data_IF_204697038379
#
_entry.id   IF_204697038379
#
_cell.length_a   1.000
_cell.length_b   1.000
_cell.length_c   1.000
_cell.angle_alpha   90.00
_cell.angle_beta   90.00
_cell.angle_gamma   90.00
#
_symmetry.space_group_name_H-M   'P 1'
#
loop_
_entity.id
_entity.type
_entity.pdbx_description
1 polymer ?
#
# COMPACT_ATOMS: atom_id res chain seq x y z
N UNK A 1 -5.25 5.54 -30.15
CA UNK A 1 -6.23 4.96 -29.18
C UNK A 1 -5.50 5.35 -27.67
N UNK A 2 -5.91 5.91 -26.62
CA UNK A 2 -5.45 5.04 -24.93
C UNK A 2 -5.95 3.60 -24.61
N UNK A 3 -5.31 2.81 -24.69
CA UNK A 3 -5.22 1.65 -24.39
C UNK A 3 -5.03 1.42 -22.56
N UNK A 4 -5.04 2.04 -21.93
CA UNK A 4 -4.07 1.78 -20.48
C UNK A 4 -3.68 2.74 -19.66
N UNK A 5 -4.46 2.66 -18.58
CA UNK A 5 -4.23 3.98 -17.30
C UNK A 5 -3.35 4.01 -16.11
N UNK A 6 -2.17 3.93 -16.14
CA UNK A 6 -1.35 4.03 -14.96
C UNK A 6 -1.61 5.21 -14.14
N UNK A 7 -1.25 5.38 -12.62
CA UNK A 7 -2.00 6.09 -11.82
C UNK A 7 -1.23 5.89 -10.63
N UNK A 8 -0.91 6.62 -9.72
CA UNK A 8 -0.09 6.93 -8.30
C UNK A 8 -1.04 6.11 -7.50
N UNK A 9 -0.28 4.82 -6.87
CA UNK A 9 -1.45 3.92 -5.83
C UNK A 9 -2.22 4.78 -4.53
N UNK A 10 -1.91 6.10 -4.68
CA UNK A 10 -3.01 7.04 -3.74
C UNK A 10 -4.10 7.36 -4.43
N UNK A 11 -4.67 7.20 -5.49
CA UNK A 11 -5.66 7.05 -6.32
C UNK A 11 -5.99 5.95 -6.35
N UNK A 12 -6.56 5.00 -5.62
CA UNK A 12 -7.55 4.35 -5.97
C UNK A 12 -8.98 4.64 -6.48
N UNK A 13 -9.64 5.74 -6.90
CA UNK A 13 -10.21 5.71 -8.20
C UNK A 13 -10.41 5.65 -9.31
N UNK A 14 -8.88 6.12 -9.47
CA UNK A 14 -8.47 6.25 -10.66
C UNK A 14 -9.09 4.78 -11.95
N UNK A 15 -8.49 3.60 -10.85
CA UNK A 15 -8.93 2.28 -11.25
C UNK A 15 -10.42 2.44 -12.04
N UNK A 16 -11.61 2.81 -11.10
CA UNK A 16 -12.65 2.68 -11.82
C UNK A 16 -13.03 3.53 -13.01
N UNK A 17 -12.35 5.03 -13.01
CA UNK A 17 -12.02 6.04 -14.24
C UNK A 17 -11.90 4.68 -15.59
N UNK A 18 -10.64 4.03 -15.25
CA UNK A 18 -10.15 3.04 -16.41
C UNK A 18 -11.06 2.02 -16.40
N UNK A 19 -11.90 1.00 -15.62
CA UNK A 19 -12.96 0.41 -15.83
C UNK A 19 -14.26 1.02 -16.47
N UNK A 20 -14.55 2.29 -16.04
CA UNK A 20 -15.53 2.95 -17.08
C UNK A 20 -15.55 3.00 -18.49
N UNK A 21 -14.39 3.31 -18.87
CA UNK A 21 -13.74 3.15 -20.21
C UNK A 21 -13.26 2.18 -20.93
N UNK A 22 -13.55 1.22 -20.49
CA UNK A 22 -12.96 -0.29 -20.90
C UNK A 22 -11.37 -0.36 -20.99
N UNK A 23 -10.55 0.47 -20.40
CA UNK A 23 -9.39 0.32 -20.23
C UNK A 23 -8.78 -0.37 -19.00
N UNK A 24 -7.24 -1.09 -19.60
CA UNK A 24 -6.75 -1.69 -18.24
C UNK A 24 -6.42 -0.76 -17.93
N UNK A 25 -6.32 -0.88 -16.44
CA UNK A 25 -5.64 -0.18 -14.81
C UNK A 25 -4.50 -0.82 -14.32
N UNK A 26 -4.09 0.23 -13.80
CA UNK A 26 -2.73 -0.55 -12.68
C UNK A 26 -2.41 0.41 -11.87
N UNK A 27 -1.70 0.38 -10.41
CA UNK A 27 -1.48 1.45 -9.64
C UNK A 27 0.38 1.09 -9.62
N UNK A 28 0.59 2.25 -9.32
CA UNK A 28 2.01 2.39 -9.77
C UNK A 28 2.56 2.58 -8.05
N UNK A 29 3.15 1.88 -7.48
CA UNK A 29 3.66 2.05 -6.00
C UNK A 29 5.09 2.70 -6.06
N UNK A 30 4.92 4.24 -5.42
CA UNK A 30 6.09 4.85 -5.48
C UNK A 30 6.98 4.62 -4.18
N UNK A 31 6.72 3.98 -2.82
CA UNK A 31 6.69 3.66 -2.07
C UNK A 31 7.83 2.56 -2.22
N UNK A 32 8.92 2.39 -0.99
CA UNK A 32 9.90 0.85 -1.02
C UNK A 32 8.56 -0.04 -0.73
N UNK A 33 8.94 -1.24 -0.96
CA UNK A 33 8.39 -2.19 -1.26
C UNK A 33 7.67 -2.68 0.38
N UNK A 34 8.68 -2.60 1.22
CA UNK A 34 8.47 -3.25 2.97
C UNK A 34 7.67 -2.44 3.47
N UNK A 35 7.34 -0.46 3.20
CA UNK A 35 6.45 -0.25 3.24
C UNK A 35 4.60 -0.44 2.63
N UNK A 36 5.17 -0.78 1.88
CA UNK A 36 3.64 -1.02 0.78
C UNK A 36 3.20 -2.37 1.39
N UNK A 37 3.94 -3.25 2.02
CA UNK A 37 3.45 -4.47 2.60
C UNK A 37 2.98 -4.36 3.58
N UNK A 38 3.58 -3.24 4.73
CA UNK A 38 3.44 -3.25 6.00
C UNK A 38 1.49 -2.69 5.92
N UNK A 39 1.28 -1.71 4.83
CA UNK A 39 0.24 -0.77 4.83
C UNK A 39 -0.79 -2.10 4.10
N UNK A 40 -0.50 -3.10 3.23
CA UNK A 40 -1.01 -4.27 2.57
C UNK A 40 -1.34 -4.93 3.76
N UNK A 41 -0.87 -5.30 4.90
CA UNK A 41 -1.05 -6.31 5.87
C UNK A 41 -2.18 -5.59 7.03
N UNK A 42 -2.07 -3.78 6.94
CA UNK A 42 -2.57 -3.55 7.61
C UNK A 42 -4.15 -3.23 7.11
N UNK A 43 -4.44 -2.99 5.77
CA UNK A 43 -5.59 -3.04 5.49
C UNK A 43 -6.01 -4.77 5.48
N UNK A 44 -5.60 -5.63 5.23
CA UNK A 44 -6.24 -6.82 5.60
C UNK A 44 -6.46 -7.20 6.83
N UNK A 45 -6.08 -6.45 8.05
CA UNK A 45 -6.69 -6.94 9.35
C UNK A 45 -5.65 -7.40 10.07
N UNK A 46 -4.41 -7.74 9.10
CA UNK A 46 -3.02 -8.77 9.43
C UNK A 46 -2.16 -8.13 10.66
N UNK A 47 -2.10 -6.64 10.46
CA UNK A 47 -1.31 -5.77 11.28
C UNK A 47 -2.18 -4.74 12.35
N UNK A 48 -2.03 -4.83 13.38
CA UNK A 48 -3.02 -3.91 13.98
C UNK A 48 -1.67 -2.57 14.50
N UNK A 49 -3.37 -1.45 14.40
CA UNK A 49 -2.48 -0.22 13.97
C UNK A 49 -3.36 0.61 15.33
N UNK A 50 -2.18 0.85 16.33
CA UNK A 50 -0.69 0.61 16.79
C UNK A 50 -0.38 -0.98 16.75
N UNK A 51 0.61 -1.00 16.33
CA UNK A 51 1.09 -2.61 16.76
C UNK A 51 0.85 -3.30 18.42
N UNK A 52 -0.19 -4.61 18.38
CA UNK A 52 -0.13 -4.91 20.03
C UNK A 52 1.50 -5.16 20.11
N UNK A 53 2.20 -5.60 19.81
CA UNK A 53 3.49 -6.33 20.26
C UNK A 53 4.36 -5.47 19.35
N UNK A 54 5.49 -5.55 20.13
CA UNK A 54 7.59 -5.31 19.49
C UNK A 54 8.07 -6.00 19.91
N UNK A 55 9.13 -6.28 18.93
CA UNK A 55 9.40 -6.35 17.65
C UNK A 55 8.78 -6.41 16.80
N UNK A 56 7.67 -6.16 16.21
CA UNK A 56 7.20 -6.43 15.01
C UNK A 56 7.03 -7.69 14.32
N UNK A 57 6.43 -8.97 13.89
CA UNK A 57 7.55 -9.98 13.41
C UNK A 57 6.06 -9.84 11.58
N UNK A 58 7.05 -9.36 10.42
CA UNK A 58 6.43 -9.76 9.45
C UNK A 58 7.28 -10.78 8.95
N UNK A 59 6.39 -11.81 8.55
CA UNK A 59 7.43 -12.53 7.22
C UNK A 59 7.78 -12.13 6.28
N UNK A 60 9.22 -12.51 5.86
CA UNK A 60 10.05 -11.90 4.79
C UNK A 60 10.57 -10.04 5.14
N UNK A 61 10.49 -9.88 6.15
CA UNK A 61 11.02 -8.20 6.56
C UNK A 61 12.08 -8.94 8.01
N UNK A 62 12.67 -8.20 8.36
CA UNK A 62 13.52 -8.45 9.81
C UNK A 62 12.62 -8.09 10.97
N UNK A 63 12.69 -8.40 12.17
CA UNK A 63 12.32 -7.67 13.12
C UNK A 63 12.11 -6.32 13.34
N UNK A 64 10.94 -5.38 13.14
CA UNK A 64 10.38 -4.43 13.34
C UNK A 64 10.52 -3.71 14.48
N UNK A 65 10.71 -2.58 15.08
CA UNK A 65 10.65 -1.60 16.29
C UNK A 65 9.20 -0.72 15.74
N UNK A 66 9.35 0.14 16.52
CA UNK A 66 8.12 1.16 15.89
C UNK A 66 8.82 2.38 15.50
N UNK A 67 9.94 2.84 15.57
CA UNK A 67 10.68 3.43 14.66
C UNK A 67 10.82 3.23 13.72
N UNK A 68 11.06 2.08 13.34
CA UNK A 68 10.98 1.37 11.80
C UNK A 68 10.18 1.72 11.06
N UNK A 69 8.91 1.50 11.85
CA UNK A 69 7.16 1.55 11.00
C UNK A 69 7.07 3.16 10.56
N UNK A 70 6.42 3.22 9.30
CA UNK A 70 6.05 4.61 9.58
C UNK A 70 5.17 5.33 10.69
N UNK A 71 5.48 6.67 11.00
CA UNK A 71 5.17 7.43 12.18
C UNK A 71 3.73 6.86 12.11
N UNK A 72 2.97 7.29 11.32
CA UNK A 72 1.54 6.86 11.97
C UNK A 72 1.07 5.58 11.80
N UNK A 73 1.53 4.89 11.59
CA UNK A 73 1.44 3.26 12.12
C UNK A 73 1.38 3.28 13.72
N UNK A 74 2.79 3.92 14.27
CA UNK A 74 2.93 4.02 15.77
C UNK A 74 1.80 4.99 16.60
N UNK A 75 1.57 6.16 15.77
CA UNK A 75 0.81 6.95 16.08
C UNK A 75 -0.08 7.92 15.38
N UNK A 76 -1.37 6.49 15.11
CA UNK A 76 -2.37 6.64 13.83
C UNK A 76 -3.25 8.22 14.29
N UNK A 77 -3.66 8.67 15.63
CA UNK A 77 -4.38 9.87 15.88
C UNK A 77 -3.49 11.21 15.48
N UNK A 78 -2.16 10.78 15.19
CA UNK A 78 -1.24 11.82 14.63
C UNK A 78 -1.82 12.44 13.24
N UNK A 79 -1.80 11.39 12.23
CA UNK A 79 -2.13 11.99 10.98
C UNK A 79 -3.50 11.08 10.54
N UNK A 80 -4.49 10.97 10.87
CA UNK A 80 -5.31 9.83 10.48
C UNK A 80 -6.06 9.69 9.21
N UNK A 81 -6.09 11.29 8.12
CA UNK A 81 -6.12 11.05 7.07
C UNK A 81 -5.20 10.62 6.32
N UNK A 82 -3.85 10.80 6.65
CA UNK A 82 -2.64 10.14 5.59
C UNK A 82 -2.23 8.50 6.28
N UNK A 83 -2.48 8.21 7.28
CA UNK A 83 -2.90 6.97 7.54
C UNK A 83 -4.13 6.09 6.61
N UNK A 84 -5.50 7.14 6.73
CA UNK A 84 -5.92 6.85 5.42
C UNK A 84 -6.26 6.40 4.26
N UNK A 85 -5.45 7.44 3.50
CA UNK A 85 -4.63 7.24 2.43
C UNK A 85 -3.79 6.39 2.26
N UNK A 86 -2.70 5.58 3.14
CA UNK A 86 -1.61 4.63 2.58
C UNK A 86 -2.37 3.49 2.55
N UNK A 87 -3.27 3.41 3.36
CA UNK A 87 -3.78 2.34 3.44
C UNK A 87 -4.69 1.67 2.44
N UNK A 88 -5.74 2.60 2.17
CA UNK A 88 -6.69 2.60 1.25
C UNK A 88 -6.11 2.43 -0.37
N UNK A 89 -4.69 2.69 -0.66
CA UNK A 89 -3.96 2.00 -2.03
C UNK A 89 -4.12 0.71 -2.11
N UNK A 90 -4.63 -0.12 -1.39
CA UNK A 90 -5.07 -1.44 -1.13
C UNK A 90 -6.43 -2.42 -2.05
N UNK A 91 -7.24 -0.58 -2.03
CA UNK A 91 -8.85 -1.16 -1.57
C UNK A 91 -9.64 -1.65 -2.51
N UNK A 92 -8.92 -1.75 -3.89
CA UNK A 92 -9.19 -2.42 -4.85
C UNK A 92 -7.93 -3.06 -6.03
N UNK A 93 -7.10 -3.18 -4.83
CA UNK A 93 -6.15 -4.16 -5.65
C UNK A 93 -5.64 -5.15 -6.42
N UNK A 94 -6.88 -5.84 -5.91
CA UNK A 94 -7.61 -7.26 -6.62
C UNK A 94 -8.42 -6.70 -8.02
N UNK A 95 -8.67 -5.93 -8.17
CA UNK A 95 -9.42 -5.93 -9.41
C UNK A 95 -8.31 -5.15 -10.55
N UNK A 96 -7.51 -4.76 -10.67
CA UNK A 96 -6.71 -3.99 -11.08
C UNK A 96 -5.65 -5.14 -12.35
N UNK A 97 -5.37 -4.68 -13.41
CA UNK A 97 -5.04 -5.87 -14.74
C UNK A 97 -3.45 -6.05 -14.41
N UNK A 98 -2.65 -5.54 -13.56
CA UNK A 98 -1.38 -5.13 -13.30
C UNK A 98 -0.45 -4.52 -12.08
N UNK A 99 0.20 -5.11 -11.59
CA UNK A 99 0.64 -4.08 -10.32
C UNK A 99 2.18 -3.50 -10.78
N UNK A 100 2.53 -2.08 -10.42
CA UNK A 100 3.79 -1.97 -10.81
C UNK A 100 4.69 -1.21 -9.73
N UNK A 101 5.52 -1.68 -9.26
CA UNK A 101 6.09 -1.19 -8.47
C UNK A 101 7.25 -1.09 -8.18
N UNK A 102 7.88 0.53 -7.75
CA UNK A 102 9.20 0.78 -8.14
C UNK A 102 9.86 0.64 -6.79
N UNK A 103 10.66 -0.99 -7.57
CA UNK A 103 12.00 -1.48 -6.41
C UNK A 103 12.18 -2.54 -7.70
N UNK A 104 13.31 -2.82 -6.63
CA UNK A 104 14.52 -4.21 -7.94
C UNK A 104 14.24 -5.76 -6.88
N UNK A 105 13.88 -6.28 -7.96
CA UNK A 105 13.55 -7.74 -7.28
C UNK A 105 14.90 -7.98 -5.80
N UNK A 106 16.17 -8.28 -6.46
CA UNK A 106 17.02 -7.92 -5.29
C UNK A 106 17.43 -7.76 -4.26
N UNK A 107 16.06 -6.38 -4.61
CA UNK A 107 16.01 -5.71 -2.39
C UNK A 107 14.45 -6.40 -2.07
N UNK A 108 14.32 -7.33 -1.88
CA UNK A 108 12.98 -8.09 -1.62
C UNK A 108 13.42 -9.27 -1.26
#
# INVERSE_FOLDING_TARGET
>A
PITCLVYDSFLPWALDVAKKYGLLGGPFFTQPCAVNYVYFLIHHGRLSVPPATVPVQIPGLPPLDLADLPSFVGAPESYPAYLKLVVNQNINLDEADFVLVNSYYEFK
#
